data_IF_186098438322
#
_entry.id   IF_186098438322
#
_cell.length_a   1.000
_cell.length_b   1.000
_cell.length_c   1.000
_cell.angle_alpha   90.00
_cell.angle_beta   90.00
_cell.angle_gamma   90.00
#
_symmetry.space_group_name_H-M   'P 1'
#
loop_
_entity.id
_entity.type
_entity.pdbx_description
1 polymer ?
#
# COMPACT_ATOMS: atom_id res chain seq x y z
N UNK A 1 -61.58 5.15 -43.60
CA UNK A 1 -60.44 5.15 -42.85
C UNK A 1 -59.33 6.47 -43.16
N UNK A 2 -58.51 7.52 -43.19
CA UNK A 2 -57.75 8.06 -43.62
C UNK A 2 -56.18 7.28 -43.55
N UNK A 3 -55.07 6.76 -44.31
CA UNK A 3 -54.53 6.30 -44.46
C UNK A 3 -52.99 6.51 -43.20
N UNK A 4 -52.97 7.97 -43.09
CA UNK A 4 -52.39 8.56 -41.63
C UNK A 4 -53.06 8.02 -40.26
N UNK A 5 -54.07 7.83 -40.52
CA UNK A 5 -54.56 7.08 -39.34
C UNK A 5 -54.95 5.58 -39.12
N UNK A 6 -54.56 4.98 -39.78
CA UNK A 6 -54.30 3.68 -40.03
C UNK A 6 -52.16 3.21 -39.74
N UNK A 7 -51.69 4.10 -40.12
CA UNK A 7 -50.14 4.49 -39.88
C UNK A 7 -49.91 4.80 -38.16
N UNK A 8 -50.54 5.56 -38.15
CA UNK A 8 -50.22 6.02 -36.33
C UNK A 8 -50.74 4.88 -35.61
N UNK A 9 -51.87 4.29 -35.58
CA UNK A 9 -52.48 3.32 -34.74
C UNK A 9 -51.55 2.03 -34.49
N UNK A 10 -51.09 1.41 -36.43
CA UNK A 10 -49.51 0.61 -36.64
C UNK A 10 -48.42 0.64 -35.70
N UNK A 11 -48.26 2.04 -35.63
CA UNK A 11 -46.59 2.14 -35.12
C UNK A 11 -47.34 2.33 -33.93
N UNK A 12 -48.04 2.44 -33.04
CA UNK A 12 -48.08 2.82 -31.66
C UNK A 12 -47.93 1.16 -31.41
N UNK A 13 -49.32 0.29 -31.94
CA UNK A 13 -48.80 -0.91 -31.42
C UNK A 13 -47.73 -1.54 -31.57
N UNK A 14 -47.04 -1.38 -32.53
CA UNK A 14 -45.79 -1.87 -32.99
C UNK A 14 -44.97 -1.75 -31.69
N UNK A 15 -44.94 -0.44 -31.43
CA UNK A 15 -43.98 0.12 -30.31
C UNK A 15 -44.55 -0.34 -28.97
N UNK A 16 -45.76 0.21 -28.71
CA UNK A 16 -45.96 -0.95 -27.58
C UNK A 16 -45.61 -2.58 -27.15
N UNK A 17 -45.89 -3.38 -28.24
CA UNK A 17 -45.47 -4.63 -28.32
C UNK A 17 -43.93 -4.84 -28.22
N UNK A 18 -43.09 -4.12 -28.81
CA UNK A 18 -41.54 -4.00 -29.00
C UNK A 18 -41.25 -3.89 -27.59
N UNK A 19 -41.93 -2.71 -26.13
CA UNK A 19 -41.13 -2.82 -25.47
C UNK A 19 -41.79 -3.20 -24.00
N UNK A 20 -43.17 -3.55 -24.32
CA UNK A 20 -43.92 -5.16 -23.39
C UNK A 20 -42.60 -6.53 -23.86
N UNK A 21 -42.40 -6.78 -25.13
CA UNK A 21 -41.33 -7.81 -25.05
C UNK A 21 -40.03 -7.51 -24.40
N UNK A 22 -39.34 -6.11 -24.36
CA UNK A 22 -38.20 -5.81 -23.43
C UNK A 22 -37.98 -5.77 -22.20
N UNK A 23 -39.34 -5.30 -21.46
CA UNK A 23 -39.55 -5.55 -19.96
C UNK A 23 -39.73 -7.09 -19.67
N UNK A 24 -40.21 -7.63 -20.18
CA UNK A 24 -40.68 -9.29 -20.46
C UNK A 24 -39.48 -10.00 -20.18
N UNK A 25 -38.36 -10.03 -21.42
CA UNK A 25 -37.30 -10.19 -21.38
C UNK A 25 -35.92 -10.17 -20.49
N UNK A 26 -35.92 -9.06 -19.98
CA UNK A 26 -35.34 -8.62 -19.16
C UNK A 26 -35.69 -9.08 -17.54
N UNK A 27 -37.12 -9.08 -17.07
CA UNK A 27 -37.59 -9.92 -16.43
C UNK A 27 -37.48 -11.42 -16.34
N UNK A 28 -37.56 -12.31 -17.41
CA UNK A 28 -37.50 -13.45 -17.36
C UNK A 28 -35.72 -13.77 -17.41
N UNK A 29 -34.81 -12.92 -17.78
CA UNK A 29 -33.61 -13.01 -18.21
C UNK A 29 -33.27 -12.98 -16.33
N UNK A 30 -33.80 -12.18 -15.45
CA UNK A 30 -33.31 -11.45 -14.20
C UNK A 30 -33.83 -12.71 -13.43
N UNK A 31 -34.19 -13.43 -13.44
CA UNK A 31 -35.53 -14.09 -12.50
C UNK A 31 -34.95 -15.80 -13.07
N UNK A 32 -34.48 -15.86 -13.74
CA UNK A 32 -33.46 -17.12 -14.17
C UNK A 32 -32.80 -17.54 -12.70
N UNK A 33 -32.56 -18.54 -12.54
CA UNK A 33 -31.72 -19.08 -10.92
C UNK A 33 -30.65 -19.18 -11.59
N UNK A 34 -30.11 -19.98 -12.24
CA UNK A 34 -28.77 -20.02 -13.16
C UNK A 34 -27.87 -18.57 -13.14
N UNK A 35 -28.69 -17.47 -13.63
CA UNK A 35 -27.77 -16.46 -13.80
C UNK A 35 -27.61 -15.60 -12.60
N UNK A 36 -28.61 -15.55 -11.99
CA UNK A 36 -28.29 -15.06 -10.26
C UNK A 36 -27.13 -15.85 -8.94
N UNK A 37 -26.95 -16.98 -9.39
CA UNK A 37 -25.96 -17.68 -9.22
C UNK A 37 -24.20 -17.72 -9.88
N UNK A 38 -24.25 -17.10 -11.11
CA UNK A 38 -23.35 -16.90 -11.88
C UNK A 38 -22.65 -15.52 -11.32
N UNK A 39 -23.65 -14.25 -11.23
CA UNK A 39 -23.55 -12.84 -11.00
C UNK A 39 -22.97 -13.21 -9.37
N UNK A 40 -23.73 -14.00 -8.80
CA UNK A 40 -23.13 -14.32 -7.36
C UNK A 40 -21.65 -14.89 -7.54
N UNK A 41 -21.15 -15.79 -8.10
CA UNK A 41 -19.79 -16.51 -8.31
C UNK A 41 -18.94 -14.92 -8.95
N UNK A 42 -19.19 -14.21 -9.95
CA UNK A 42 -18.32 -13.39 -10.32
C UNK A 42 -18.00 -12.58 -9.35
N UNK A 43 -19.19 -11.68 -8.35
CA UNK A 43 -19.31 -10.94 -7.52
C UNK A 43 -18.28 -11.62 -6.28
N UNK A 44 -17.72 -12.70 -5.99
CA UNK A 44 -17.48 -13.14 -5.40
C UNK A 44 -15.76 -13.56 -6.41
N UNK A 45 -15.45 -13.56 -6.82
CA UNK A 45 -14.60 -13.83 -7.77
C UNK A 45 -13.73 -12.50 -7.84
N UNK A 46 -14.39 -11.55 -8.25
CA UNK A 46 -14.14 -9.96 -8.23
C UNK A 46 -13.47 -9.52 -6.65
N UNK A 47 -14.39 -9.56 -5.88
CA UNK A 47 -14.13 -9.25 -4.31
C UNK A 47 -12.98 -10.14 -3.72
N UNK A 48 -12.57 -11.31 -4.26
CA UNK A 48 -11.58 -12.56 -3.93
C UNK A 48 -10.33 -11.70 -4.32
N UNK A 49 -10.40 -11.56 -6.04
CA UNK A 49 -9.37 -10.40 -6.76
C UNK A 49 -8.99 -9.52 -5.87
N UNK A 50 -9.86 -8.27 -5.88
CA UNK A 50 -9.37 -7.45 -4.89
C UNK A 50 -8.33 -7.33 -3.55
N UNK A 51 -9.02 -8.54 -2.61
CA UNK A 51 -8.63 -8.93 -1.40
C UNK A 51 -6.91 -9.62 -1.73
N UNK A 52 -7.16 -10.21 -2.88
CA UNK A 52 -5.72 -10.84 -3.00
C UNK A 52 -4.65 -9.90 -3.39
N UNK A 53 -5.22 -8.92 -4.93
CA UNK A 53 -4.46 -7.83 -4.93
C UNK A 53 -4.05 -7.02 -4.01
N UNK A 54 -4.65 -6.40 -3.15
CA UNK A 54 -4.60 -5.62 -2.00
C UNK A 54 -3.63 -6.70 -0.71
N UNK A 55 -3.74 -7.74 -0.87
CA UNK A 55 -2.44 -8.65 0.35
C UNK A 55 -0.68 -8.64 -0.74
N UNK A 56 -1.22 -9.32 -2.14
CA UNK A 56 0.07 -9.51 -2.97
C UNK A 56 0.79 -7.75 -2.91
N UNK A 57 -0.11 -6.92 -2.95
CA UNK A 57 0.81 -5.31 -2.74
C UNK A 57 0.91 -4.97 -1.50
N UNK A 58 0.52 -5.63 -0.01
CA UNK A 58 1.34 -4.86 1.23
C UNK A 58 2.12 -6.56 1.14
N UNK A 59 2.03 -7.61 0.76
CA UNK A 59 3.10 -8.27 1.02
C UNK A 59 4.59 -7.60 0.46
N UNK A 60 4.32 -7.68 -1.04
CA UNK A 60 5.58 -6.82 -1.51
C UNK A 60 6.14 -5.51 -1.14
N UNK A 61 5.29 -4.36 -0.10
CA UNK A 61 5.74 -3.53 0.72
C UNK A 61 6.50 -3.83 1.54
N UNK A 62 6.08 -4.82 2.18
CA UNK A 62 6.80 -5.39 3.65
C UNK A 62 8.32 -6.09 3.04
N UNK A 63 8.29 -6.99 1.79
CA UNK A 63 9.28 -7.42 1.32
C UNK A 63 10.55 -6.38 0.90
N UNK A 64 9.94 -4.80 0.31
CA UNK A 64 10.25 -3.85 0.10
C UNK A 64 11.35 -3.86 1.09
N UNK A 65 10.34 -3.29 2.50
CA UNK A 65 10.62 -2.59 3.90
C UNK A 65 11.68 -3.51 4.10
N UNK A 66 12.18 -4.73 4.63
CA UNK A 66 12.70 -5.77 5.09
C UNK A 66 13.52 -5.87 4.23
N UNK A 67 13.84 -5.68 3.03
CA UNK A 67 14.80 -5.50 2.07
C UNK A 67 15.73 -4.24 2.55
N UNK A 68 15.64 -3.27 2.38
CA UNK A 68 15.76 -1.91 2.82
C UNK A 68 16.88 -1.82 4.04
N UNK A 69 15.90 -2.13 5.35
CA UNK A 69 16.43 -2.64 6.70
C UNK A 69 17.54 -3.53 6.57
N UNK A 70 17.82 -5.01 6.31
CA UNK A 70 18.55 -5.90 5.94
C UNK A 70 20.21 -5.20 5.23
N UNK A 71 19.48 -4.64 4.11
CA UNK A 71 21.05 -4.01 3.08
C UNK A 71 21.69 -2.98 3.57
N UNK A 72 20.72 -1.83 5.10
CA UNK A 72 21.44 -0.71 5.46
C UNK A 72 22.41 -1.27 6.71
N UNK A 73 21.74 -2.60 7.49
CA UNK A 73 22.41 -3.15 8.15
C UNK A 73 23.95 -3.70 7.83
N UNK A 74 23.84 -4.27 6.65
CA UNK A 74 24.60 -5.04 6.19
C UNK A 74 26.25 -4.03 6.09
N UNK A 75 26.04 -2.79 5.46
CA UNK A 75 27.08 -1.82 5.16
C UNK A 75 27.67 -1.05 6.54
N UNK A 76 28.73 -0.77 6.77
CA UNK A 76 29.63 0.05 7.50
C UNK A 76 29.56 1.15 6.67
N UNK A 77 28.37 1.74 8.06
CA UNK A 77 28.68 3.24 8.04
C UNK A 77 29.63 4.26 8.27
N UNK A 78 30.34 5.12 7.55
CA UNK A 78 31.82 6.08 8.10
C UNK A 78 31.57 6.53 9.09
N UNK A 79 33.05 6.55 10.06
CA UNK A 79 32.34 6.95 11.09
C UNK A 79 33.52 8.90 11.38
N UNK A 80 33.97 8.95 10.51
CA UNK A 80 34.52 9.93 10.50
C UNK A 80 33.16 11.33 10.12
N UNK A 81 33.30 12.38 10.11
CA UNK A 81 32.55 13.59 9.94
C UNK A 81 32.65 13.79 8.36
N UNK A 82 34.09 13.69 7.55
CA UNK A 82 33.81 14.43 6.27
C UNK A 82 33.64 12.91 5.46
N UNK A 83 33.64 11.52 5.74
CA UNK A 83 33.22 10.85 4.90
C UNK A 83 31.92 10.56 5.10
N UNK A 84 30.99 10.78 6.37
CA UNK A 84 29.59 10.88 6.32
C UNK A 84 29.28 11.79 5.78
N UNK A 85 29.55 13.07 5.59
CA UNK A 85 29.22 14.32 4.67
C UNK A 85 29.12 14.15 3.15
N UNK A 86 30.14 13.41 2.46
CA UNK A 86 30.71 12.79 1.47
C UNK A 86 29.99 11.53 1.08
N UNK A 87 29.80 10.62 2.00
CA UNK A 87 28.37 9.41 1.67
C UNK A 87 27.08 9.80 1.42
N UNK A 88 26.70 10.38 2.26
CA UNK A 88 25.58 11.72 2.90
C UNK A 88 25.42 12.29 1.40
N UNK A 89 26.17 12.78 0.71
CA UNK A 89 25.96 13.63 -0.49
C UNK A 89 25.80 12.58 -1.90
N UNK A 90 26.53 11.89 -1.79
CA UNK A 90 26.51 10.59 -2.77
C UNK A 90 25.06 9.83 -2.70
N UNK A 91 24.48 9.01 -1.42
CA UNK A 91 23.39 8.75 -1.13
C UNK A 91 22.24 9.96 -1.85
N UNK A 92 22.27 10.90 -1.23
CA UNK A 92 20.68 11.75 -1.72
C UNK A 92 21.10 11.62 -3.14
N UNK A 93 22.32 12.01 -3.63
CA UNK A 93 22.56 11.96 -5.19
C UNK A 93 21.74 10.79 -6.27
N UNK A 94 22.46 9.69 -5.81
CA UNK A 94 21.78 8.03 -6.02
C UNK A 94 20.52 8.40 -5.77
N UNK A 95 19.74 8.56 -4.61
CA UNK A 95 18.28 8.37 -4.43
C UNK A 95 17.59 9.77 -5.91
N UNK A 96 18.19 10.56 -5.46
CA UNK A 96 17.61 11.67 -6.44
C UNK A 96 17.72 11.22 -8.46
N UNK A 97 18.39 10.89 -8.62
CA UNK A 97 18.56 10.30 -10.11
C UNK A 97 17.96 8.95 -10.13
N UNK A 98 17.38 8.16 -9.37
CA UNK A 98 16.34 6.70 -9.50
C UNK A 98 14.96 7.73 -9.64
N UNK A 99 14.75 8.85 -8.39
CA UNK A 99 13.54 9.62 -9.00
C UNK A 99 13.08 10.28 -10.25
N UNK A 100 14.34 10.58 -10.93
CA UNK A 100 14.38 11.24 -11.81
C UNK A 100 14.44 10.26 -13.05
N UNK A 101 14.53 9.04 -12.93
CA UNK A 101 13.86 7.65 -14.12
C UNK A 101 12.43 7.76 -14.21
N UNK A 102 11.58 8.49 -13.27
CA UNK A 102 10.43 7.44 -12.78
C UNK A 102 9.68 6.59 -12.23
N UNK A 103 8.34 6.59 -11.92
CA UNK A 103 7.91 5.52 -10.65
C UNK A 103 8.18 4.44 -10.52
N UNK A 104 8.71 3.74 -12.20
CA UNK A 104 9.49 2.34 -11.68
C UNK A 104 10.83 2.36 -10.76
N UNK A 105 11.19 3.25 -10.34
CA UNK A 105 12.71 3.07 -9.55
C UNK A 105 12.35 4.17 -8.22
N UNK A 106 10.88 3.62 -7.76
CA UNK A 106 11.10 4.48 -6.37
C UNK A 106 11.30 4.09 -5.68
N UNK A 107 11.13 2.70 -5.66
CA UNK A 107 11.01 1.42 -4.59
C UNK A 107 12.52 1.26 -4.34
N UNK A 108 13.38 1.65 -5.38
CA UNK A 108 14.85 1.51 -5.73
C UNK A 108 15.28 2.64 -4.87
N UNK A 109 14.56 3.62 -4.78
CA UNK A 109 15.26 5.18 -4.76
C UNK A 109 15.04 5.03 -3.35
N UNK A 110 14.43 4.13 -2.14
CA UNK A 110 14.09 4.33 -1.21
C UNK A 110 15.36 3.84 -0.24
N UNK A 111 16.55 3.28 -0.68
CA UNK A 111 17.26 2.85 0.06
C UNK A 111 18.27 3.41 0.12
N UNK A 112 18.74 4.69 -0.65
CA UNK A 112 19.90 6.09 -0.86
C UNK A 112 19.44 6.17 0.24
N UNK A 113 18.11 7.04 -0.03
CA UNK A 113 17.32 8.51 1.29
C UNK A 113 17.54 7.52 3.04
N UNK A 114 17.33 6.28 3.03
CA UNK A 114 17.31 5.82 4.03
C UNK A 114 18.75 5.67 4.74
N UNK A 115 19.51 5.21 4.02
CA UNK A 115 21.17 5.34 4.19
C UNK A 115 21.48 7.04 4.64
N UNK A 116 20.90 7.40 3.54
CA UNK A 116 21.48 9.30 4.09
C UNK A 116 20.68 9.59 5.44
N UNK A 117 19.70 9.34 5.62
CA UNK A 117 18.99 9.68 6.87
C UNK A 117 20.02 8.64 8.04
N UNK A 118 20.64 7.55 8.20
CA UNK A 118 20.90 7.11 9.12
C UNK A 118 22.79 8.08 9.51
N UNK A 119 23.33 8.53 8.49
CA UNK A 119 24.47 9.47 8.88
C UNK A 119 23.70 10.62 9.25
N UNK A 120 23.14 11.20 9.06
CA UNK A 120 22.79 13.00 9.27
C UNK A 120 22.50 13.09 10.60
N UNK A 121 23.31 14.47 11.22
CA UNK A 121 22.66 14.50 12.09
C UNK A 121 21.81 15.02 13.18
N UNK A 122 20.57 15.35 12.33
CA UNK A 122 19.15 16.01 12.74
C UNK A 122 18.18 15.37 11.85
N UNK A 123 18.22 14.10 11.84
CA UNK A 123 17.04 13.03 11.06
C UNK A 123 15.64 13.65 10.97
N UNK A 124 15.15 14.43 11.90
CA UNK A 124 13.69 14.80 11.41
C UNK A 124 13.88 16.15 10.85
N UNK A 125 15.00 16.88 10.68
CA UNK A 125 15.10 17.98 10.00
C UNK A 125 14.95 17.42 8.66
N UNK A 126 15.99 16.04 8.17
CA UNK A 126 16.20 15.36 7.01
C UNK A 126 14.82 15.28 6.32
N UNK A 127 13.84 14.63 7.45
CA UNK A 127 12.42 14.04 6.93
C UNK A 127 11.51 15.26 6.45
N UNK A 128 11.80 16.35 7.18
CA UNK A 128 10.62 17.47 6.75
C UNK A 128 11.26 18.02 5.19
N UNK A 129 12.77 18.33 5.00
CA UNK A 129 13.35 18.17 3.70
C UNK A 129 12.42 17.55 2.38
N UNK A 130 12.36 15.92 2.89
CA UNK A 130 12.30 14.91 2.38
C UNK A 130 10.63 15.17 1.63
N UNK A 131 9.90 15.40 2.64
CA UNK A 131 8.82 15.95 2.46
C UNK A 131 8.23 16.50 1.40
N UNK A 132 9.05 17.57 1.10
CA UNK A 132 8.89 18.78 0.58
C UNK A 132 9.47 18.54 -0.61
N UNK A 133 10.47 17.55 -1.32
CA UNK A 133 11.30 17.48 -2.19
C UNK A 133 11.50 15.77 -2.68
N UNK A 134 11.20 14.94 -2.16
CA UNK A 134 10.73 13.99 -3.14
C UNK A 134 9.45 13.09 -2.99
N UNK A 135 9.44 12.58 -4.18
CA UNK A 135 7.97 11.77 -4.31
C UNK A 135 7.40 11.43 -3.20
N UNK A 136 6.12 11.38 -2.99
CA UNK A 136 5.37 10.65 -1.74
C UNK A 136 5.25 9.68 -1.47
N UNK A 137 5.18 8.34 -2.67
CA UNK A 137 5.50 7.21 -2.70
C UNK A 137 7.01 6.82 -1.84
N UNK A 138 7.68 7.52 -2.28
CA UNK A 138 9.14 7.03 -1.47
C UNK A 138 8.98 7.65 -0.18
N UNK A 139 8.39 8.74 -0.14
CA UNK A 139 8.64 9.21 1.14
C UNK A 139 7.32 8.32 2.45
N UNK A 140 6.70 7.95 2.38
CA UNK A 140 5.83 7.38 2.73
C UNK A 140 6.31 6.13 2.95
N UNK A 141 7.23 5.44 2.57
CA UNK A 141 7.81 3.78 2.55
C UNK A 141 8.68 4.24 3.40
N UNK A 142 10.02 5.38 3.25
CA UNK A 142 10.72 5.72 4.02
C UNK A 142 10.32 6.36 5.85
N UNK A 143 9.09 6.80 5.66
CA UNK A 143 8.06 6.91 7.01
C UNK A 143 7.91 5.89 7.80
N UNK A 144 7.24 4.83 7.14
CA UNK A 144 6.94 3.59 7.63
C UNK A 144 7.97 2.72 7.97
N UNK A 145 9.48 2.80 7.44
CA UNK A 145 10.56 1.80 8.06
C UNK A 145 11.17 2.52 9.40
N UNK A 146 10.77 4.13 9.48
CA UNK A 146 11.08 4.93 10.70
C UNK A 146 10.23 4.23 11.86
N UNK A 147 9.05 3.97 11.50
CA UNK A 147 7.77 3.89 12.41
C UNK A 147 7.92 2.59 13.16
N UNK A 148 8.78 1.38 12.09
CA UNK A 148 9.04 0.17 12.35
C UNK A 148 10.07 0.37 13.72
N UNK A 149 11.09 1.04 13.24
CA UNK A 149 12.49 1.17 13.97
C UNK A 149 11.86 1.67 15.19
N UNK A 150 11.52 2.64 15.42
CA UNK A 150 10.54 2.96 16.72
C UNK A 150 10.28 2.59 17.17
N UNK A 151 9.15 1.46 17.24
CA UNK A 151 8.52 0.25 17.90
C UNK A 151 9.36 -0.61 17.79
N UNK A 152 10.53 -1.22 17.49
CA UNK A 152 11.41 -1.85 17.38
C UNK A 152 12.50 -1.26 18.81
N UNK A 153 12.37 -0.21 19.04
CA UNK A 153 13.54 0.34 20.01
C UNK A 153 12.50 0.73 20.98
N UNK A 154 11.28 0.64 21.02
CA UNK A 154 10.54 0.66 22.28
C UNK A 154 9.92 -0.66 22.74
N UNK A 155 9.82 -1.37 21.88
CA UNK A 155 9.38 -3.10 22.59
C UNK A 155 11.06 -3.95 23.57
N UNK A 156 12.22 -3.14 23.07
CA UNK A 156 13.26 -3.65 23.61
C UNK A 156 13.51 -3.03 24.96
N UNK A 157 12.59 -1.96 25.55
CA UNK A 157 12.67 -1.51 26.78
C UNK A 157 12.39 -1.93 27.75
N UNK A 158 11.60 -2.45 27.42
CA UNK A 158 10.28 -3.43 28.12
C UNK A 158 10.90 -4.38 28.94
N UNK A 159 11.67 -4.80 28.14
CA UNK A 159 12.60 -6.10 28.47
C UNK A 159 13.84 -6.30 29.10
N UNK A 160 13.94 -5.57 30.08
CA UNK A 160 15.16 -5.50 31.23
C UNK A 160 14.44 -6.07 32.81
N UNK A 161 15.36 -6.53 33.44
CA UNK A 161 15.27 -7.33 34.49
C UNK A 161 14.69 -7.71 35.51
N UNK A 162 13.82 -6.35 35.78
CA UNK A 162 13.25 -5.84 37.61
C UNK A 162 12.29 -6.69 37.70
N UNK A 163 11.46 -6.63 36.69
CA UNK A 163 10.14 -7.99 36.88
C UNK A 163 10.41 -9.42 37.39
N UNK A 164 11.84 -9.98 37.19
CA UNK A 164 12.50 -10.92 37.50
C UNK A 164 13.17 -11.18 38.87
N UNK A 165 13.38 -9.99 39.45
CA UNK A 165 13.98 -10.26 40.70
C UNK A 165 12.95 -9.95 42.11
N UNK A 166 11.96 -9.08 41.66
CA UNK A 166 10.84 -9.10 42.67
C UNK A 166 10.02 -10.32 43.09
N UNK A 167 10.57 -11.59 42.60
CA UNK A 167 9.47 -12.87 42.40
C UNK A 167 10.19 -13.94 43.48
N UNK A 168 11.41 -13.66 43.32
CA UNK A 168 12.88 -14.84 44.03
C UNK A 168 13.14 -14.54 45.91
N UNK A 169 11.96 -13.22 45.96
CA UNK A 169 12.42 -13.19 47.45
C UNK A 169 11.16 -12.58 48.22
N UNK A 170 10.58 -13.66 48.73
CA UNK A 170 9.41 -13.50 49.54
C UNK A 170 9.46 -14.87 50.56
N UNK A 171 10.58 -15.55 50.61
CA UNK A 171 11.36 -16.51 51.94
C UNK A 171 9.97 -16.79 52.87
N UNK A 172 9.64 -17.55 53.05
CA UNK A 172 8.68 -18.23 54.32
C UNK A 172 9.79 -18.05 55.56
N UNK A 173 9.28 -17.71 56.81
CA UNK A 173 9.96 -17.68 57.79
C UNK A 173 8.29 -18.15 58.60
N UNK A 174 8.63 -18.83 59.64
CA UNK A 174 7.65 -19.38 61.02
C UNK A 174 7.23 -18.74 61.53
#
# INVERSE_FOLDING_TARGET
>A
MKSSTIALITTGVVASLGLGYLIYFDSKRRSNPEFRKQLRRERKQAAKASKDAEKNEKESRLQLIERVIVECSREELPTSAEAKEKYFMEQVAAGEALCGKGPSYFDEAVLPFYKALKVYPAPMELVMIYQKTIPEPVFTTITTILAIEQKAMEGQQTETPEAAAASATGVDIE
#
